data_IF_104147946225
#
_entry.id   IF_104147946225
#
_cell.length_a   1.000
_cell.length_b   1.000
_cell.length_c   1.000
_cell.angle_alpha   90.00
_cell.angle_beta   90.00
_cell.angle_gamma   90.00
#
_symmetry.space_group_name_H-M   'P 1'
#
loop_
_entity.id
_entity.type
_entity.pdbx_description
1 polymer ?
#
# COMPACT_ATOMS: atom_id res chain seq x y z
N UNK A 1 -11.34 -7.70 7.63
CA UNK A 1 -9.79 -8.03 6.90
C UNK A 1 -9.93 -7.39 5.75
N UNK A 2 -9.26 -6.41 5.10
CA UNK A 2 -9.31 -5.95 4.04
C UNK A 2 -8.05 -6.85 3.15
N UNK A 3 -7.84 -7.47 1.93
CA UNK A 3 -7.06 -8.46 1.28
C UNK A 3 -6.94 -7.69 -0.54
N UNK A 4 -6.28 -7.72 -0.67
CA UNK A 4 -6.35 -6.95 -1.97
C UNK A 4 -5.18 -7.97 -3.22
N UNK A 5 -6.18 -7.69 -4.60
CA UNK A 5 -5.24 -8.62 -5.48
C UNK A 5 -4.61 -8.17 -6.49
N UNK A 6 -3.18 -8.19 -6.37
CA UNK A 6 -2.85 -7.07 -7.37
C UNK A 6 -1.74 -8.06 -8.85
N UNK A 7 -2.38 -7.60 -9.19
CA UNK A 7 -1.64 -8.18 -10.63
C UNK A 7 -2.18 -9.54 -11.13
N UNK A 8 -3.16 -10.20 -10.08
CA UNK A 8 -3.43 -11.73 -10.46
C UNK A 8 -2.37 -12.89 -9.75
N UNK A 9 -1.11 -12.08 -9.03
CA UNK A 9 0.17 -12.92 -8.83
C UNK A 9 0.40 -12.48 -7.48
N UNK A 10 -0.62 -11.72 -6.72
CA UNK A 10 0.00 -11.11 -5.44
C UNK A 10 -1.26 -10.92 -4.67
N UNK A 11 -1.34 -11.33 -3.35
CA UNK A 11 -2.09 -10.88 -2.13
C UNK A 11 -1.53 -9.70 -1.50
N UNK A 12 -2.03 -8.61 -1.42
CA UNK A 12 -1.64 -8.00 -0.32
C UNK A 12 -2.81 -8.21 1.10
N UNK A 13 -2.28 -8.87 2.16
CA UNK A 13 -2.59 -8.50 3.54
C UNK A 13 -2.82 -7.47 4.00
N UNK A 14 -3.79 -6.18 4.29
CA UNK A 14 -3.49 -5.09 4.92
C UNK A 14 -3.50 -4.81 6.46
N UNK A 15 -3.85 -5.84 7.23
CA UNK A 15 -4.07 -6.24 8.78
C UNK A 15 -2.46 -6.78 8.94
N UNK A 16 -2.14 -7.84 8.58
CA UNK A 16 -0.90 -8.32 8.06
C UNK A 16 0.62 -7.32 8.23
N UNK A 17 0.21 -6.43 7.23
CA UNK A 17 0.94 -5.76 6.30
C UNK A 17 1.76 -6.48 5.62
N UNK A 18 1.34 -7.50 4.38
CA UNK A 18 2.17 -8.59 4.23
C UNK A 18 1.95 -8.68 2.74
N UNK A 19 2.71 -8.80 1.98
CA UNK A 19 2.35 -9.40 0.21
C UNK A 19 2.39 -10.70 0.27
N UNK A 20 2.25 -11.83 -0.37
CA UNK A 20 2.03 -13.39 -0.53
C UNK A 20 2.08 -13.58 -2.41
N UNK A 21 3.27 -13.85 -2.41
CA UNK A 21 3.33 -14.62 -3.74
C UNK A 21 2.40 -15.67 -4.35
N UNK A 22 1.31 -15.37 -5.09
CA UNK A 22 0.44 -16.69 -5.52
C UNK A 22 1.20 -17.74 -6.14
N UNK A 23 2.23 -17.63 -6.70
CA UNK A 23 3.25 -19.12 -7.41
C UNK A 23 4.12 -19.49 -6.51
N UNK A 24 4.85 -19.08 -5.60
CA UNK A 24 5.91 -19.44 -4.96
C UNK A 24 5.12 -19.40 -3.10
N UNK A 25 4.23 -19.31 -2.88
CA UNK A 25 3.69 -18.73 -0.97
C UNK A 25 4.27 -18.13 -0.40
N UNK A 26 5.39 -17.47 -1.08
CA UNK A 26 6.06 -16.48 -0.37
C UNK A 26 5.47 -15.33 0.03
N UNK A 27 5.46 -14.82 1.63
CA UNK A 27 5.18 -13.89 1.86
C UNK A 27 6.46 -12.63 2.29
N UNK A 28 6.13 -11.52 1.96
CA UNK A 28 7.31 -10.03 2.16
C UNK A 28 6.45 -9.31 3.54
N UNK A 29 6.87 -9.15 4.75
CA UNK A 29 6.44 -8.46 5.52
C UNK A 29 6.93 -6.82 5.18
N UNK A 30 5.95 -6.17 5.30
CA UNK A 30 6.29 -4.12 4.77
C UNK A 30 6.27 -3.86 6.21
N UNK A 31 7.42 -2.81 6.42
CA UNK A 31 7.19 -1.56 7.26
C UNK A 31 5.56 -1.50 7.50
N UNK A 32 5.40 -0.38 8.23
CA UNK A 32 4.31 0.36 8.31
C UNK A 32 4.02 0.93 7.45
N UNK A 33 5.20 2.09 6.66
CA UNK A 33 4.92 3.27 6.14
C UNK A 33 4.81 2.61 4.39
N UNK A 34 5.35 1.23 4.09
CA UNK A 34 5.32 0.58 2.75
C UNK A 34 4.09 0.27 3.11
N UNK A 35 3.06 -0.14 3.95
CA UNK A 35 1.96 -0.95 3.98
C UNK A 35 0.99 0.29 3.45
N UNK A 36 1.36 1.39 4.35
CA UNK A 36 0.44 2.85 4.38
C UNK A 36 0.39 3.41 3.06
N UNK A 37 1.45 3.45 2.29
CA UNK A 37 1.25 4.02 1.15
C UNK A 37 0.90 3.31 -0.19
N UNK A 38 1.24 1.77 0.21
CA UNK A 38 0.63 0.59 -0.80
C UNK A 38 -1.22 0.96 -0.99
N UNK A 39 -1.68 1.00 0.28
CA UNK A 39 -3.18 0.84 1.04
C UNK A 39 -3.72 2.32 0.34
N UNK A 40 -3.38 3.26 0.33
CA UNK A 40 -3.49 4.58 -0.16
C UNK A 40 -3.22 4.73 -1.96
N UNK A 41 -2.35 3.75 -1.79
CA UNK A 41 -2.53 3.72 -3.69
C UNK A 41 -3.43 2.81 -4.19
N UNK A 42 -3.49 1.55 -3.45
CA UNK A 42 -4.99 0.71 -3.66
C UNK A 42 -6.24 1.71 -3.47
N UNK A 43 -6.44 2.36 -2.78
CA UNK A 43 -7.22 2.81 -2.46
C UNK A 43 -8.10 3.93 -3.81
N UNK A 44 -7.48 4.84 -4.13
CA UNK A 44 -7.04 5.77 -5.07
C UNK A 44 -7.08 5.44 -6.46
N UNK A 45 -6.82 4.43 -6.69
CA UNK A 45 -6.40 3.33 -7.91
C UNK A 45 -7.38 3.88 -9.36
N UNK A 46 -8.17 4.35 -8.53
CA UNK A 46 -9.64 5.10 -10.11
C UNK A 46 -9.04 6.76 -10.38
N UNK A 47 -7.92 7.33 -9.95
CA UNK A 47 -7.34 8.35 -10.10
C UNK A 47 -6.38 8.02 -10.99
N UNK A 48 -6.69 9.32 -11.97
CA UNK A 48 -5.76 9.22 -13.10
C UNK A 48 -4.12 9.61 -12.54
N UNK A 49 -4.00 10.66 -12.11
CA UNK A 49 -2.82 11.24 -11.08
C UNK A 49 -2.95 11.01 -9.51
N UNK A 50 -2.26 10.51 -8.88
CA UNK A 50 -1.84 10.08 -7.38
C UNK A 50 -0.14 11.47 -7.60
N UNK A 51 -0.77 12.48 -6.49
CA UNK A 51 0.12 13.51 -6.32
C UNK A 51 1.03 13.57 -4.79
N UNK A 52 2.30 13.60 -4.89
CA UNK A 52 3.08 13.03 -3.67
C UNK A 52 2.70 13.75 -2.67
N UNK A 53 1.92 14.92 -2.89
CA UNK A 53 1.55 15.42 -1.23
C UNK A 53 0.50 15.24 -0.78
N UNK A 54 -0.38 14.19 -1.87
CA UNK A 54 -1.76 13.34 -0.97
C UNK A 54 -1.01 12.53 -0.60
N UNK A 55 -0.16 11.71 -1.03
CA UNK A 55 0.53 10.20 -0.34
C UNK A 55 1.10 10.88 0.81
N UNK A 56 2.21 12.24 0.61
CA UNK A 56 2.17 12.41 1.99
C UNK A 56 1.42 12.64 2.84
N UNK A 57 0.41 13.52 2.57
CA UNK A 57 -0.73 13.61 3.60
C UNK A 57 -1.68 12.07 4.52
N UNK A 58 -1.39 11.33 3.57
CA UNK A 58 -2.29 10.18 4.14
C UNK A 58 -1.33 9.30 5.00
N UNK A 59 -0.01 8.88 4.46
CA UNK A 59 1.67 8.75 5.27
C UNK A 59 2.04 9.70 6.87
N UNK A 60 1.65 10.39 6.16
CA UNK A 60 2.24 11.43 7.86
C UNK A 60 1.39 12.61 8.50
N UNK A 61 0.42 12.66 7.75
CA UNK A 61 -0.99 13.54 8.15
C UNK A 61 -0.74 15.13 7.87
N UNK A 62 -0.59 16.36 8.51
CA UNK A 62 -0.60 17.57 8.72
C UNK A 62 1.09 18.21 8.56
N UNK A 63 1.46 17.07 9.58
CA UNK A 63 2.92 17.39 10.30
C UNK A 63 4.07 16.77 9.14
N UNK A 64 4.72 17.70 8.62
CA UNK A 64 5.91 17.95 7.82
C UNK A 64 5.93 16.76 6.35
N UNK A 65 5.63 17.73 5.47
CA UNK A 65 6.44 18.02 4.14
C UNK A 65 8.11 17.68 4.44
N UNK A 66 8.72 16.43 4.94
CA UNK A 66 9.75 16.14 4.13
C UNK A 66 10.29 15.21 3.07
N UNK A 67 10.06 15.72 2.22
CA UNK A 67 10.27 15.18 0.97
C UNK A 67 10.86 16.21 0.33
#
# INVERSE_FOLDING_TARGET
MRQHKINNEFIYNESLREITSLRSNAAFKMTFMRAWCLSYLIENAHQELIIREGVAYAVWGRAKSIC
#
